data_IF_220785090985
#
_entry.id   IF_220785090985
#
_cell.length_a   1.000
_cell.length_b   1.000
_cell.length_c   1.000
_cell.angle_alpha   90.00
_cell.angle_beta   90.00
_cell.angle_gamma   90.00
#
_symmetry.space_group_name_H-M   'P 1'
#
loop_
_entity.id
_entity.type
_entity.pdbx_description
1 polymer ?
#
# COMPACT_ATOMS: atom_id res chain seq x y z
N UNK A 1 -15.69 43.49 -16.56
CA UNK A 1 -14.94 42.53 -15.91
C UNK A 1 -15.79 41.57 -15.68
N UNK A 2 -17.29 41.03 -15.66
CA UNK A 2 -18.06 39.97 -15.44
C UNK A 2 -17.88 38.82 -16.13
N UNK A 3 -17.77 38.97 -17.67
CA UNK A 3 -17.75 37.83 -18.74
C UNK A 3 -16.71 37.13 -18.98
N UNK A 4 -15.80 37.68 -18.65
CA UNK A 4 -13.56 36.82 -19.13
C UNK A 4 -14.05 36.11 -17.65
N UNK A 5 -14.27 36.11 -16.44
CA UNK A 5 -14.61 35.00 -15.45
C UNK A 5 -15.32 33.89 -15.55
N UNK A 6 -16.24 33.95 -15.88
CA UNK A 6 -17.44 32.85 -16.09
C UNK A 6 -16.84 31.78 -17.14
N UNK A 7 -15.68 31.95 -18.03
CA UNK A 7 -15.47 31.61 -19.03
C UNK A 7 -14.98 30.30 -18.66
N UNK A 8 -14.15 30.19 -16.89
CA UNK A 8 -13.83 29.15 -16.15
C UNK A 8 -14.41 28.27 -15.99
N UNK A 9 -15.79 28.84 -15.77
CA UNK A 9 -16.90 27.59 -15.20
C UNK A 9 -17.87 27.08 -16.20
N UNK A 10 -17.45 27.39 -17.17
CA UNK A 10 -18.41 26.40 -18.48
C UNK A 10 -18.65 25.14 -18.62
N UNK A 11 -17.43 24.26 -17.79
CA UNK A 11 -17.53 23.10 -17.66
C UNK A 11 -17.81 22.63 -16.11
N UNK A 12 -18.24 23.51 -15.25
CA UNK A 12 -18.61 23.41 -14.20
C UNK A 12 -20.62 22.58 -13.92
N UNK A 13 -20.69 21.50 -13.24
CA UNK A 13 -22.10 20.97 -13.05
C UNK A 13 -22.15 20.28 -12.07
N UNK A 14 -23.70 20.97 -11.90
CA UNK A 14 -23.85 20.53 -10.18
C UNK A 14 -23.95 18.56 -9.68
N UNK A 15 -23.62 18.27 -8.77
CA UNK A 15 -23.83 16.89 -8.51
C UNK A 15 -25.19 16.58 -8.10
N UNK A 16 -25.85 17.55 -8.08
CA UNK A 16 -27.69 17.83 -7.58
C UNK A 16 -28.26 17.80 -9.08
N UNK A 17 -27.90 17.62 -10.24
CA UNK A 17 -27.87 17.98 -11.52
C UNK A 17 -29.04 16.63 -11.67
N UNK A 18 -30.16 16.64 -12.06
CA UNK A 18 -30.96 15.21 -12.48
C UNK A 18 -30.48 14.74 -13.56
N UNK A 19 -29.79 13.49 -13.58
CA UNK A 19 -29.66 12.47 -15.31
C UNK A 19 -30.90 12.32 -15.57
N UNK A 20 -31.82 11.84 -15.20
CA UNK A 20 -32.63 10.88 -15.84
C UNK A 20 -33.64 11.00 -14.31
N UNK A 21 -34.93 11.15 -15.21
CA UNK A 21 -36.31 10.79 -14.02
C UNK A 21 -37.02 9.28 -14.38
N UNK A 22 -37.24 8.97 -13.54
CA UNK A 22 -38.28 7.26 -13.69
C UNK A 22 -39.56 7.51 -13.96
N UNK A 23 -40.30 6.59 -14.27
CA UNK A 23 -41.70 6.86 -14.49
C UNK A 23 -42.57 7.04 -13.14
N UNK A 24 -42.20 7.04 -11.76
CA UNK A 24 -42.64 7.00 -10.98
C UNK A 24 -42.35 8.68 -10.16
N UNK A 25 -41.20 9.74 -10.93
CA UNK A 25 -40.88 11.01 -10.55
C UNK A 25 -39.77 10.90 -9.84
N UNK A 26 -39.12 10.07 -9.78
CA UNK A 26 -37.55 9.85 -9.34
C UNK A 26 -36.63 10.40 -9.80
N UNK A 27 -35.55 11.48 -9.73
CA UNK A 27 -34.60 12.14 -10.20
C UNK A 27 -33.33 11.16 -10.01
N UNK A 28 -32.61 10.64 -10.64
CA UNK A 28 -31.23 9.74 -11.05
C UNK A 28 -30.61 11.65 -10.88
N UNK A 29 -29.76 11.17 -9.92
CA UNK A 29 -28.81 12.82 -9.49
C UNK A 29 -27.50 12.32 -10.02
N UNK A 30 -26.38 13.34 -10.35
CA UNK A 30 -25.07 13.01 -10.68
C UNK A 30 -24.43 12.42 -9.75
N UNK A 31 -24.68 12.87 -8.51
CA UNK A 31 -23.93 12.45 -7.10
C UNK A 31 -24.50 10.64 -6.88
N UNK A 32 -25.42 10.26 -7.78
CA UNK A 32 -25.98 8.87 -7.68
C UNK A 32 -24.95 7.28 -7.79
N UNK A 33 -24.59 8.32 -8.95
CA UNK A 33 -23.53 7.39 -10.45
C UNK A 33 -22.28 7.80 -10.07
N UNK A 34 -21.58 8.97 -9.07
CA UNK A 34 -20.79 8.93 -8.96
C UNK A 34 -19.81 8.34 -8.09
N UNK A 35 -19.15 7.32 -8.24
CA UNK A 35 -18.88 5.95 -7.65
C UNK A 35 -17.44 6.74 -6.80
N UNK A 36 -16.62 6.50 -5.82
CA UNK A 36 -15.73 6.68 -5.34
C UNK A 36 -15.01 4.93 -5.89
N UNK A 37 -13.77 4.76 -5.80
CA UNK A 37 -12.94 3.69 -5.42
C UNK A 37 -13.06 2.97 -4.29
N UNK A 38 -14.11 1.75 -4.26
CA UNK A 38 -14.16 1.40 -3.38
C UNK A 38 -12.56 0.46 -2.57
N UNK A 39 -11.55 0.93 -1.95
CA UNK A 39 -10.94 -0.13 -1.84
C UNK A 39 -10.46 -0.66 0.15
N UNK A 40 -12.15 -0.90 0.48
CA UNK A 40 -12.27 -1.27 1.16
C UNK A 40 -11.85 -2.75 1.65
N UNK A 41 -11.96 -3.65 0.73
CA UNK A 41 -11.57 -5.22 0.08
C UNK A 41 -9.97 -4.78 0.20
N UNK A 42 -9.56 -4.21 -0.62
CA UNK A 42 -7.92 -4.22 -0.68
C UNK A 42 -7.16 -3.62 0.73
N UNK A 43 -8.13 -2.87 1.57
CA UNK A 43 -7.22 -1.83 2.86
C UNK A 43 -7.69 -3.42 3.67
N UNK A 44 -8.63 -4.01 3.51
CA UNK A 44 -8.14 -5.24 5.01
C UNK A 44 -7.50 -6.61 4.28
N UNK A 45 -7.46 -6.57 3.06
CA UNK A 45 -6.20 -7.48 2.75
C UNK A 45 -5.06 -6.96 3.01
N UNK A 46 -4.92 -6.03 2.71
CA UNK A 46 -3.07 -5.17 3.29
C UNK A 46 -2.83 -5.52 4.49
N UNK A 47 -4.29 -5.18 5.61
CA UNK A 47 -3.96 -5.52 6.84
C UNK A 47 -3.50 -6.88 7.38
N UNK A 48 -4.35 -8.14 6.91
CA UNK A 48 -4.05 -9.08 7.14
C UNK A 48 -2.48 -9.46 6.27
N UNK A 49 -1.80 -9.31 5.54
CA UNK A 49 -0.80 -9.47 5.10
C UNK A 49 0.33 -8.85 5.53
N UNK A 50 -0.39 -7.79 6.05
CA UNK A 50 0.46 -7.23 6.87
C UNK A 50 0.88 -8.07 8.56
N UNK A 51 0.05 -8.29 9.12
CA UNK A 51 0.24 -9.05 10.32
C UNK A 51 0.53 -10.46 9.89
N UNK A 52 0.16 -11.07 8.96
CA UNK A 52 0.96 -12.36 8.36
C UNK A 52 2.14 -12.40 8.24
N UNK A 53 2.73 -11.40 7.79
CA UNK A 53 4.40 -10.46 7.31
C UNK A 53 5.42 -10.44 8.34
N UNK A 54 4.60 -9.90 9.34
CA UNK A 54 5.16 -9.62 10.85
C UNK A 54 5.20 -10.58 11.46
N UNK A 55 4.54 -12.24 11.56
CA UNK A 55 4.70 -12.97 12.22
C UNK A 55 5.76 -14.02 11.46
N UNK A 56 5.38 -14.13 10.32
CA UNK A 56 6.52 -14.96 9.53
C UNK A 56 8.13 -14.37 9.98
N UNK A 57 8.15 -12.95 9.77
CA UNK A 57 9.51 -12.40 10.22
C UNK A 57 9.74 -12.33 11.67
N UNK A 58 9.09 -12.91 12.44
CA UNK A 58 9.23 -13.14 14.17
C UNK A 58 9.72 -14.98 13.98
N UNK A 59 8.74 -15.17 13.10
CA UNK A 59 9.20 -17.30 13.68
C UNK A 59 9.84 -18.27 12.60
N UNK A 60 9.89 -17.63 11.20
CA UNK A 60 10.56 -18.44 10.34
C UNK A 60 12.57 -17.58 10.16
N UNK A 61 12.57 -16.59 10.70
CA UNK A 61 14.02 -15.42 10.73
C UNK A 61 14.95 -15.89 11.70
N UNK A 62 15.80 -16.15 11.82
CA UNK A 62 17.15 -15.55 12.97
C UNK A 62 17.40 -14.58 13.51
N UNK A 63 17.29 -14.07 14.36
CA UNK A 63 17.36 -12.80 14.97
C UNK A 63 18.57 -11.81 13.66
N UNK A 64 19.39 -12.25 13.27
CA UNK A 64 20.21 -11.44 12.28
C UNK A 64 19.45 -11.28 11.00
N UNK A 65 18.85 -12.53 10.52
CA UNK A 65 17.99 -12.21 9.32
C UNK A 65 17.03 -11.50 9.55
N UNK A 66 16.28 -11.43 10.67
CA UNK A 66 15.27 -10.38 10.91
C UNK A 66 15.69 -8.70 11.07
N UNK A 67 16.73 -9.08 11.46
CA UNK A 67 17.84 -7.48 12.12
C UNK A 67 17.97 -7.14 10.61
N UNK A 68 18.30 -7.62 9.42
CA UNK A 68 18.81 -7.38 8.27
C UNK A 68 17.36 -7.22 7.54
N UNK A 69 16.32 -7.80 7.86
CA UNK A 69 15.29 -7.02 6.66
C UNK A 69 14.06 -6.25 7.52
N UNK A 70 14.33 -6.03 8.97
CA UNK A 70 13.55 -4.82 9.33
C UNK A 70 14.22 -3.79 9.10
N UNK A 71 15.80 -3.64 8.92
CA UNK A 71 16.40 -2.10 8.73
C UNK A 71 16.18 -2.05 7.34
N UNK A 72 16.05 -3.51 6.39
CA UNK A 72 16.11 -3.27 4.84
C UNK A 72 14.83 -2.38 4.50
N UNK A 73 13.52 -2.83 5.00
CA UNK A 73 12.33 -2.86 4.68
C UNK A 73 11.65 -1.66 5.68
N UNK A 74 12.17 -1.05 6.56
CA UNK A 74 11.52 -0.16 7.63
C UNK A 74 10.43 -1.03 8.80
N UNK A 75 10.53 -2.27 9.04
CA UNK A 75 9.56 -2.76 9.56
C UNK A 75 9.72 -2.48 10.94
N UNK A 76 8.28 -1.93 11.47
CA UNK A 76 8.25 -1.32 13.06
C UNK A 76 8.60 0.24 12.84
N UNK A 77 7.74 0.93 12.44
CA UNK A 77 7.86 2.18 11.68
C UNK A 77 9.62 2.76 11.62
N UNK A 78 10.62 2.22 11.10
CA UNK A 78 11.79 2.38 10.61
C UNK A 78 11.83 2.75 9.34
N UNK A 79 12.80 4.00 9.48
CA UNK A 79 13.16 4.13 7.87
C UNK A 79 13.87 3.29 7.38
N UNK A 80 13.23 2.31 5.77
CA UNK A 80 14.20 1.75 4.84
C UNK A 80 15.74 1.81 4.84
N UNK A 81 16.46 1.47 4.89
CA UNK A 81 17.90 1.50 4.65
C UNK A 81 18.26 0.56 3.48
N UNK A 82 19.09 0.90 2.85
CA UNK A 82 20.13 0.55 1.61
C UNK A 82 21.29 -0.80 2.86
N UNK A 83 21.04 -1.91 1.64
CA UNK A 83 21.96 -2.92 2.13
C UNK A 83 23.78 -2.26 2.58
N UNK A 84 24.01 -0.99 1.77
CA UNK A 84 25.24 -0.69 2.23
C UNK A 84 25.88 -0.01 3.64
N UNK A 85 24.49 0.59 3.88
CA UNK A 85 24.09 1.46 5.04
C UNK A 85 23.87 0.17 6.30
N UNK A 86 23.19 -0.61 5.68
CA UNK A 86 23.20 -2.07 6.74
C UNK A 86 24.52 -2.71 6.91
N UNK A 87 25.22 -2.63 6.23
CA UNK A 87 26.73 -3.11 6.37
C UNK A 87 27.74 -2.00 7.13
N UNK A 88 27.50 -0.95 6.69
CA UNK A 88 28.16 0.18 7.60
C UNK A 88 27.73 -0.01 8.94
N UNK A 89 26.08 0.19 9.54
CA UNK A 89 26.02 -0.04 10.68
C UNK A 89 26.46 -1.31 11.34
N UNK A 90 26.37 -2.82 10.79
CA UNK A 90 26.54 -3.88 11.17
C UNK A 90 28.03 -4.55 11.07
N UNK A 91 29.12 -4.07 10.61
CA UNK A 91 30.47 -3.59 10.65
C UNK A 91 30.64 -5.04 9.65
N UNK A 92 30.42 -5.40 8.24
CA UNK A 92 30.03 -6.65 7.70
C UNK A 92 30.05 -6.18 6.30
N UNK A 93 30.24 -6.62 5.26
CA UNK A 93 30.37 -6.80 3.90
C UNK A 93 29.07 -6.20 2.89
N UNK A 94 29.12 -5.38 1.79
CA UNK A 94 27.44 -4.92 1.80
C UNK A 94 26.94 -6.28 1.22
N UNK A 95 27.74 -7.54 0.55
CA UNK A 95 28.00 -8.58 -0.19
C UNK A 95 27.07 -10.00 0.76
N UNK A 96 27.67 -9.55 1.70
CA UNK A 96 27.55 -10.23 2.90
C UNK A 96 25.62 -9.94 3.26
N UNK A 97 25.69 -9.10 3.52
CA UNK A 97 23.90 -8.30 4.44
C UNK A 97 23.49 -8.77 2.99
N UNK A 98 23.38 -8.58 1.36
CA UNK A 98 22.75 -9.12 0.60
C UNK A 98 22.70 -10.74 0.33
N UNK A 99 23.35 -11.50 1.37
CA UNK A 99 23.58 -13.14 1.29
C UNK A 99 22.66 -13.53 2.23
N UNK A 100 22.32 -12.85 3.41
CA UNK A 100 21.48 -12.95 4.30
C UNK A 100 20.13 -12.76 3.60
N UNK A 101 20.16 -11.30 3.37
CA UNK A 101 18.49 -10.76 2.59
C UNK A 101 18.21 -11.61 1.71
N UNK A 102 18.64 -12.08 0.22
CA UNK A 102 18.27 -13.15 -0.26
C UNK A 102 18.07 -14.72 0.43
N UNK A 103 18.45 -15.24 1.33
CA UNK A 103 18.02 -16.47 2.35
C UNK A 103 17.04 -15.93 3.27
N UNK A 104 17.17 -14.71 4.00
CA UNK A 104 15.85 -14.48 4.44
C UNK A 104 14.47 -14.19 3.53
N UNK A 105 14.54 -13.93 2.54
CA UNK A 105 13.21 -13.64 1.55
C UNK A 105 12.74 -15.07 1.12
N UNK A 106 13.98 -16.30 0.62
CA UNK A 106 13.66 -17.23 0.40
C UNK A 106 12.51 -17.85 1.65
N UNK A 107 12.94 -17.93 2.76
CA UNK A 107 12.73 -18.41 3.69
C UNK A 107 11.08 -17.97 3.65
N UNK A 108 10.62 -16.71 3.84
CA UNK A 108 9.81 -15.98 3.64
C UNK A 108 8.35 -16.54 3.00
N UNK A 109 9.13 -16.50 1.40
CA UNK A 109 8.73 -17.10 0.36
C UNK A 109 7.83 -18.45 0.09
N UNK A 110 8.95 -19.50 0.41
CA UNK A 110 8.44 -20.68 1.11
C UNK A 110 6.99 -20.60 2.32
N UNK A 111 7.31 -19.97 3.19
CA UNK A 111 6.31 -19.84 4.36
C UNK A 111 5.33 -19.11 4.01
N UNK A 112 5.49 -18.23 3.02
CA UNK A 112 4.08 -17.94 2.46
C UNK A 112 3.63 -18.88 1.64
N UNK A 113 4.12 -19.32 0.45
CA UNK A 113 3.13 -21.18 -0.19
C UNK A 113 3.02 -22.03 0.58
N UNK A 114 3.75 -22.41 1.61
CA UNK A 114 3.05 -23.80 2.63
C UNK A 114 1.50 -23.03 3.32
N UNK A 115 1.31 -22.16 3.29
CA UNK A 115 0.19 -21.10 4.15
C UNK A 115 -0.95 -20.52 3.28
N UNK A 116 -0.77 -20.31 2.22
CA UNK A 116 -1.43 -19.69 1.28
C UNK A 116 -2.57 -21.06 0.67
#
# INVERSE_FOLDING_TARGET
MYFRSRKKLQGEVSLSDSIETDQDGNDLMLMDVVGVDDTMLSDLQDREDSVLVRRLVRECLTDREREIVTLRYGLGGRMPRTQREIAKKLGISRSYVSRIEKRALEKLEEAIGERG
#
